data_IF_564617693315
#
_entry.id   IF_564617693315
#
_cell.length_a   1.000
_cell.length_b   1.000
_cell.length_c   1.000
_cell.angle_alpha   90.00
_cell.angle_beta   90.00
_cell.angle_gamma   90.00
#
_symmetry.space_group_name_H-M   'P 1'
#
loop_
_entity.id
_entity.type
_entity.pdbx_description
1 polymer ?
#
# COMPACT_ATOMS: atom_id res chain seq x y z
N UNK A 1 10.00 -21.30 21.02
CA UNK A 1 9.78 -20.44 20.28
C UNK A 1 10.40 -19.11 20.16
N UNK A 2 11.53 -18.45 19.83
CA UNK A 2 11.68 -17.13 19.81
C UNK A 2 10.92 -16.14 20.05
N UNK A 3 10.87 -14.85 21.18
CA UNK A 3 10.17 -14.23 21.43
C UNK A 3 9.43 -13.35 20.00
N UNK A 4 10.34 -12.99 19.59
CA UNK A 4 9.79 -12.24 18.35
C UNK A 4 9.18 -12.78 17.40
N UNK A 5 9.25 -14.27 16.79
CA UNK A 5 8.38 -15.37 16.08
C UNK A 5 7.26 -15.48 16.43
N UNK A 6 6.62 -15.81 17.94
CA UNK A 6 5.57 -15.65 18.37
C UNK A 6 4.45 -14.72 18.51
N UNK A 7 5.33 -13.16 18.79
CA UNK A 7 4.64 -12.14 18.64
C UNK A 7 3.99 -12.07 17.15
N UNK A 8 5.14 -12.02 16.21
CA UNK A 8 4.56 -11.65 14.74
C UNK A 8 3.19 -12.69 14.12
N UNK A 9 3.59 -14.18 14.24
CA UNK A 9 2.63 -14.86 14.49
C UNK A 9 1.11 -14.49 15.30
N UNK A 10 1.25 -13.94 16.38
CA UNK A 10 0.33 -13.60 17.01
C UNK A 10 -0.80 -12.48 16.49
N UNK A 11 0.19 -11.34 15.91
CA UNK A 11 -0.48 -10.37 15.41
C UNK A 11 -1.48 -10.87 13.78
N UNK A 12 -0.45 -11.37 13.36
CA UNK A 12 -1.32 -12.07 12.15
C UNK A 12 -2.26 -12.75 12.02
N UNK A 13 -2.37 -13.64 13.13
CA UNK A 13 -3.60 -14.52 13.72
C UNK A 13 -4.51 -13.61 14.41
N UNK A 14 -4.24 -12.35 15.28
CA UNK A 14 -5.22 -11.36 15.52
C UNK A 14 -6.04 -10.83 14.31
N UNK A 15 -5.17 -10.38 13.51
CA UNK A 15 -5.76 -9.71 12.13
C UNK A 15 -6.46 -10.46 11.25
N UNK A 16 -6.13 -11.95 10.97
CA UNK A 16 -6.70 -12.70 10.20
C UNK A 16 -7.98 -13.43 11.44
N UNK A 17 -8.10 -13.13 12.35
CA UNK A 17 -9.47 -13.87 12.88
C UNK A 17 -10.39 -12.83 13.82
N UNK A 18 -9.99 -11.17 14.47
CA UNK A 18 -10.54 -11.05 15.18
C UNK A 18 -12.55 -9.89 14.65
N UNK A 19 -11.89 -9.92 13.26
CA UNK A 19 -13.30 -9.58 13.14
C UNK A 19 -14.23 -10.72 12.64
N UNK A 20 -14.06 -11.86 12.86
CA UNK A 20 -14.77 -13.29 12.56
C UNK A 20 -15.04 -13.97 14.27
N UNK A 21 -14.37 -13.60 15.08
CA UNK A 21 -14.72 -14.41 16.49
C UNK A 21 -14.46 -12.90 17.24
N UNK A 22 -15.51 -13.35 18.30
CA UNK A 22 -15.40 -12.86 19.52
C UNK A 22 -14.41 -12.86 20.57
N UNK A 23 -14.17 -12.02 21.18
CA UNK A 23 -12.66 -11.66 22.14
C UNK A 23 -12.26 -12.76 23.04
N UNK A 24 -13.82 -13.71 23.48
CA UNK A 24 -13.30 -14.93 24.11
C UNK A 24 -13.58 -15.70 23.12
N UNK A 25 -14.51 -15.98 22.13
CA UNK A 25 -13.94 -16.97 21.13
C UNK A 25 -12.14 -16.98 20.57
N UNK A 26 -11.71 -15.79 20.35
CA UNK A 26 -9.95 -15.87 19.55
C UNK A 26 -9.13 -16.03 20.73
N UNK A 27 -9.36 -15.54 22.47
CA UNK A 27 -8.47 -16.12 23.20
C UNK A 27 -8.71 -17.58 23.38
N UNK A 28 -9.80 -18.23 23.42
CA UNK A 28 -9.54 -19.77 23.60
C UNK A 28 -9.24 -20.47 22.30
N UNK A 29 -9.05 -19.98 21.27
CA UNK A 29 -8.74 -20.26 20.06
C UNK A 29 -7.50 -20.34 20.01
N UNK A 30 -6.90 -18.79 20.40
CA UNK A 30 -5.08 -18.87 20.54
C UNK A 30 -4.96 -19.41 21.73
N UNK A 31 -5.11 -20.27 22.63
CA UNK A 31 -4.80 -20.84 23.84
C UNK A 31 -4.73 -22.33 23.50
N UNK A 32 -5.73 -22.47 22.59
CA UNK A 32 -5.15 -24.16 22.43
C UNK A 32 -4.23 -24.50 21.22
N UNK A 33 -3.75 -23.04 20.37
CA UNK A 33 -2.39 -23.26 19.49
C UNK A 33 -1.37 -22.64 19.94
N UNK A 34 -1.37 -21.95 21.62
CA UNK A 34 -0.05 -21.54 21.67
C UNK A 34 0.27 -22.20 23.31
N UNK A 35 -0.98 -23.18 23.43
CA UNK A 35 -0.61 -23.80 25.05
C UNK A 35 0.78 -24.27 25.00
N UNK A 36 1.35 -25.20 23.76
CA UNK A 36 2.42 -26.26 23.59
C UNK A 36 3.59 -25.54 23.56
N UNK A 37 3.55 -24.39 23.31
CA UNK A 37 4.65 -23.47 23.18
C UNK A 37 4.99 -22.84 24.46
N UNK A 38 4.25 -22.76 25.81
CA UNK A 38 4.22 -22.06 27.33
C UNK A 38 5.15 -23.29 27.87
N UNK A 39 6.00 -22.77 29.27
CA UNK A 39 6.44 -23.85 30.22
C UNK A 39 4.82 -24.11 31.05
N UNK A 40 5.09 -25.41 31.31
CA UNK A 40 4.69 -26.11 32.17
C UNK A 40 4.10 -24.93 33.46
N UNK A 41 5.08 -24.16 34.01
CA UNK A 41 4.56 -23.46 35.10
C UNK A 41 3.38 -21.95 35.25
N UNK A 42 2.77 -22.23 33.95
CA UNK A 42 1.81 -21.20 33.63
C UNK A 42 1.00 -21.98 33.41
N UNK A 43 0.08 -21.58 34.63
CA UNK A 43 -1.57 -22.03 34.42
C UNK A 43 -2.46 -21.40 33.12
N UNK A 44 -3.57 -22.10 32.69
CA UNK A 44 -4.52 -21.76 31.77
C UNK A 44 -4.98 -20.62 31.93
N UNK A 45 -5.24 -20.20 32.87
CA UNK A 45 -5.57 -19.29 33.39
C UNK A 45 -5.20 -17.80 33.22
N UNK A 46 -3.88 -17.63 33.57
CA UNK A 46 -2.90 -16.60 33.50
C UNK A 46 -2.36 -16.23 31.85
N UNK A 47 -2.08 -17.97 31.37
CA UNK A 47 -2.02 -17.95 29.87
C UNK A 47 -3.42 -16.85 28.92
N UNK A 48 -4.02 -17.39 29.25
CA UNK A 48 -5.57 -16.26 28.80
C UNK A 48 -5.59 -15.27 29.15
N UNK A 49 -5.18 -15.02 30.15
CA UNK A 49 -5.09 -13.13 30.69
C UNK A 49 -4.62 -12.47 29.74
N UNK A 50 -3.19 -13.34 29.81
CA UNK A 50 -2.31 -12.21 29.08
C UNK A 50 -2.41 -12.57 27.29
N UNK A 51 -2.94 -13.45 26.86
CA UNK A 51 -3.98 -13.35 25.50
C UNK A 51 -4.79 -12.56 24.91
N UNK A 52 -5.80 -12.51 26.30
CA UNK A 52 -6.51 -11.30 26.44
C UNK A 52 -5.91 -9.63 26.39
N UNK A 53 -5.18 -8.96 27.08
CA UNK A 53 -4.63 -8.33 27.11
C UNK A 53 -3.11 -7.82 25.78
N UNK A 54 -3.03 -9.13 25.36
CA UNK A 54 -2.57 -8.96 23.86
C UNK A 54 -3.67 -8.70 22.88
N UNK A 55 -5.21 -9.33 23.02
CA UNK A 55 -5.55 -9.06 21.78
C UNK A 55 -6.46 -7.44 21.96
N UNK A 56 -6.26 -7.08 23.62
CA UNK A 56 -6.96 -6.13 24.01
C UNK A 56 -6.31 -4.97 23.35
N UNK A 57 -4.37 -5.31 22.96
CA UNK A 57 -3.44 -4.40 23.02
C UNK A 57 -3.62 -4.28 21.68
N UNK A 58 -3.90 -4.88 20.71
CA UNK A 58 -4.01 -5.37 19.22
C UNK A 58 -5.32 -4.07 18.90
N UNK A 59 -4.57 -2.89 18.01
CA UNK A 59 -6.45 -2.22 17.93
C UNK A 59 -6.64 -2.75 16.66
N UNK A 60 -8.10 -3.06 16.45
CA UNK A 60 -8.80 -4.15 15.32
C UNK A 60 -8.68 -3.05 14.19
N UNK A 61 -8.92 -3.42 12.84
CA UNK A 61 -8.70 -3.33 11.64
C UNK A 61 -9.62 -2.03 11.45
N UNK A 62 -10.83 -2.25 11.98
CA UNK A 62 -11.92 -1.30 12.09
C UNK A 62 -11.74 0.39 13.38
N UNK A 63 -10.97 -0.03 13.79
CA UNK A 63 -10.13 1.29 14.70
C UNK A 63 -8.90 1.99 14.08
N UNK A 64 -7.89 0.67 13.53
CA UNK A 64 -7.19 1.40 13.02
C UNK A 64 -7.60 2.32 11.39
N UNK A 65 -8.43 1.71 10.84
CA UNK A 65 -9.26 2.16 9.71
C UNK A 65 -10.28 3.75 10.00
N UNK A 66 -10.65 3.72 11.39
CA UNK A 66 -11.09 4.84 11.70
C UNK A 66 -9.97 5.71 12.29
N UNK A 67 -9.03 5.41 12.45
CA UNK A 67 -7.62 6.38 13.34
C UNK A 67 -7.59 7.54 11.45
N UNK A 68 -7.74 6.45 10.00
CA UNK A 68 -7.69 7.08 9.18
C UNK A 68 -9.22 8.05 8.45
N UNK A 69 -9.39 8.23 9.13
CA UNK A 69 -10.94 9.55 8.57
C UNK A 69 -10.46 10.16 7.95
N UNK A 70 -10.30 10.17 6.56
CA UNK A 70 -9.88 11.51 5.98
C UNK A 70 -10.89 12.97 5.92
N UNK A 71 -10.12 13.95 6.40
CA UNK A 71 -10.50 15.10 6.65
C UNK A 71 -11.08 14.97 5.13
N UNK A 72 -11.94 14.74 4.44
CA UNK A 72 -12.39 15.42 2.85
C UNK A 72 -13.03 16.42 3.25
N UNK A 73 -12.14 17.57 2.85
CA UNK A 73 -12.96 19.10 2.54
C UNK A 73 -13.70 19.06 1.54
N UNK A 74 -13.58 18.27 0.54
CA UNK A 74 -14.21 18.00 -0.59
C UNK A 74 -13.73 17.35 -1.11
N UNK A 75 -14.28 16.03 -2.71
CA UNK A 75 -14.47 15.15 -3.22
C UNK A 75 -12.98 16.00 -4.47
N UNK A 76 -12.78 17.09 -4.13
CA UNK A 76 -11.33 17.53 -5.18
C UNK A 76 -10.19 17.93 -4.11
N UNK A 77 -10.44 18.33 -2.84
CA UNK A 77 -9.21 18.64 -1.90
C UNK A 77 -9.36 17.14 -0.54
N UNK A 78 -8.27 16.62 -0.88
CA UNK A 78 -7.83 15.67 0.32
C UNK A 78 -6.90 16.43 1.48
N UNK A 79 -7.50 16.36 2.47
CA UNK A 79 -6.55 16.56 3.60
C UNK A 79 -6.64 15.30 4.56
N UNK A 80 -5.51 14.41 5.01
CA UNK A 80 -4.83 13.47 5.36
C UNK A 80 -3.70 13.24 6.10
N UNK A 81 -3.71 12.41 7.76
CA UNK A 81 -2.66 12.04 8.01
C UNK A 81 -2.90 10.36 7.40
N UNK A 82 -1.71 10.04 6.85
CA UNK A 82 -0.98 8.85 6.65
C UNK A 82 0.40 8.25 6.96
N UNK A 83 0.71 7.46 6.85
CA UNK A 83 1.88 6.94 7.35
C UNK A 83 2.73 6.13 5.71
N UNK A 84 3.76 6.79 6.01
CA UNK A 84 5.00 5.59 4.96
C UNK A 84 6.27 5.28 5.73
N UNK A 85 6.09 3.95 5.38
CA UNK A 85 7.86 3.49 5.22
C UNK A 85 8.65 3.68 4.31
N UNK A 86 10.18 3.74 5.45
CA UNK A 86 11.34 3.90 4.62
C UNK A 86 12.64 3.30 5.09
N UNK A 87 12.97 2.54 4.06
CA UNK A 87 14.14 1.74 4.34
C UNK A 87 15.41 2.86 3.97
N UNK A 88 15.65 3.32 3.43
CA UNK A 88 17.16 3.96 3.22
C UNK A 88 17.35 5.28 4.39
N UNK A 89 18.84 5.29 3.60
CA UNK A 89 19.44 6.54 4.57
C UNK A 89 18.77 7.80 4.87
N UNK A 90 19.01 7.93 6.28
CA UNK A 90 18.42 9.13 6.56
C UNK A 90 18.48 10.24 5.66
N UNK A 91 18.15 11.06 4.81
CA UNK A 91 18.32 12.00 4.30
C UNK A 91 18.16 13.53 5.67
N UNK A 92 19.37 14.57 5.21
CA UNK A 92 19.26 15.62 5.69
C UNK A 92 18.11 16.32 6.42
N UNK A 93 17.64 16.36 7.18
CA UNK A 93 16.69 17.85 7.70
C UNK A 93 14.99 16.95 7.83
N UNK A 94 15.20 15.26 7.69
CA UNK A 94 14.10 14.36 7.57
C UNK A 94 13.59 14.44 6.12
N UNK A 95 14.15 14.88 4.87
CA UNK A 95 12.94 14.97 3.94
C UNK A 95 13.01 13.42 3.68
N UNK A 96 11.72 13.43 2.88
CA UNK A 96 10.93 12.10 2.60
C UNK A 96 11.99 11.63 1.45
N UNK A 97 12.13 10.51 1.07
CA UNK A 97 13.18 9.70 0.21
C UNK A 97 11.97 8.98 -0.78
N UNK A 98 12.28 9.35 -1.75
CA UNK A 98 11.64 8.57 -3.20
C UNK A 98 13.02 8.31 -4.10
N UNK A 99 12.59 6.69 -4.80
CA UNK A 99 13.05 6.92 -6.18
C UNK A 99 12.06 7.15 -7.68
N UNK A 100 10.95 7.17 -7.40
CA UNK A 100 9.45 7.48 -8.21
C UNK A 100 9.14 8.70 -8.41
N UNK A 101 8.62 8.91 -9.12
CA UNK A 101 7.93 10.50 -9.47
C UNK A 101 6.88 10.42 -8.52
N UNK A 102 5.87 9.74 -7.58
CA UNK A 102 5.29 9.67 -6.43
C UNK A 102 5.66 9.72 -5.14
N UNK A 103 5.35 9.62 -4.07
CA UNK A 103 5.85 9.29 -3.06
C UNK A 103 4.54 8.88 -2.47
N UNK A 104 4.52 7.08 -2.02
CA UNK A 104 3.35 6.70 -1.35
C UNK A 104 3.31 6.72 0.20
N UNK A 105 1.63 7.09 0.85
CA UNK A 105 1.50 6.48 2.18
C UNK A 105 0.11 5.62 2.08
N UNK A 106 0.51 4.82 3.42
CA UNK A 106 -1.20 4.05 3.50
C UNK A 106 -1.77 4.37 5.14
N UNK A 107 -1.56 3.10 5.26
CA UNK A 107 -2.08 3.33 6.85
C UNK A 107 -0.70 2.59 7.87
N UNK A 108 -0.72 2.73 9.26
CA UNK A 108 0.44 2.49 9.91
C UNK A 108 1.47 1.21 10.11
N UNK A 109 0.47 0.21 9.49
CA UNK A 109 0.84 -0.86 9.62
C UNK A 109 1.68 -1.56 8.03
N UNK A 110 0.86 -1.19 7.06
CA UNK A 110 1.20 -1.00 5.63
C UNK A 110 2.69 -0.09 6.04
N UNK A 111 3.02 0.92 6.53
CA UNK A 111 4.31 1.57 6.06
C UNK A 111 5.21 0.83 7.23
N UNK A 112 4.38 0.38 8.28
CA UNK A 112 5.52 -0.67 9.11
C UNK A 112 6.04 -1.69 8.71
N UNK A 113 5.33 -2.52 7.46
CA UNK A 113 5.76 -3.62 6.88
C UNK A 113 6.91 -3.23 5.90
N UNK A 114 6.32 -1.67 5.09
CA UNK A 114 7.63 -1.34 4.22
C UNK A 114 9.02 -1.30 5.04
N UNK A 115 8.58 -0.81 5.94
CA UNK A 115 9.45 -0.05 6.55
C UNK A 115 10.76 -1.34 7.05
N UNK A 116 9.75 -2.41 6.97
CA UNK A 116 10.84 -4.10 7.85
C UNK A 116 11.19 -4.66 6.74
N UNK A 117 10.43 -4.80 5.35
CA UNK A 117 11.16 -5.31 4.47
C UNK A 117 10.39 -4.57 3.01
N UNK A 118 11.51 -4.58 1.91
CA UNK A 118 11.16 -3.62 0.74
C UNK A 118 10.54 -4.67 -0.12
N UNK A 119 9.92 -4.45 -1.13
CA UNK A 119 9.08 -5.35 -2.65
C UNK A 119 10.45 -5.14 -3.77
N UNK A 120 11.97 -4.32 -3.32
CA UNK A 120 12.60 -4.18 -4.01
C UNK A 120 13.82 -4.63 -3.70
N UNK A 121 13.75 -5.97 -2.51
CA UNK A 121 14.31 -6.27 -1.74
C UNK A 121 16.39 -5.82 -1.61
N UNK A 122 15.69 -4.25 -1.14
CA UNK A 122 17.01 -3.42 -0.36
C UNK A 122 17.23 -4.41 1.01
N UNK A 123 18.69 -3.74 1.38
CA UNK A 123 18.96 -3.77 2.50
C UNK A 123 18.67 -3.09 3.40
N UNK A 124 17.98 -3.25 4.50
CA UNK A 124 17.41 -1.80 5.49
C UNK A 124 18.35 -1.24 6.12
N UNK A 125 18.42 0.20 5.84
CA UNK A 125 20.19 0.52 6.60
C UNK A 125 19.22 1.87 7.72
N UNK A 126 18.05 2.49 7.23
CA UNK A 126 17.64 2.93 8.54
C UNK A 126 16.07 3.32 8.79
N UNK A 127 15.56 1.58 8.63
CA UNK A 127 14.41 1.65 8.63
C UNK A 127 13.44 2.89 9.35
N UNK A 128 12.27 3.34 9.42
CA UNK A 128 11.52 4.35 9.80
C UNK A 128 10.53 4.44 9.28
N UNK A 129 8.73 4.79 10.21
CA UNK A 129 7.68 5.14 9.74
C UNK A 129 7.63 6.30 9.95
N UNK A 130 7.21 6.95 9.00
CA UNK A 130 6.79 8.76 9.05
C UNK A 130 5.05 8.64 8.94
N UNK A 131 4.89 9.64 9.86
CA UNK A 131 3.67 10.05 9.89
C UNK A 131 3.68 11.11 9.81
N UNK A 132 2.61 11.85 8.55
CA UNK A 132 3.17 13.09 7.42
C UNK A 132 1.07 13.18 7.63
N UNK A 133 0.95 14.63 7.52
CA UNK A 133 -0.19 15.31 7.58
C UNK A 133 -0.07 15.63 5.44
N UNK A 134 -0.93 15.19 4.85
CA UNK A 134 -0.70 15.14 2.99
C UNK A 134 -1.94 16.46 2.86
N UNK A 135 -1.86 17.09 1.94
CA UNK A 135 -2.13 18.09 1.02
C UNK A 135 -2.27 17.92 -0.70
N UNK A 136 -3.39 16.85 -1.38
CA UNK A 136 -3.86 16.51 -2.35
C UNK A 136 -4.96 18.06 -2.96
N UNK A 137 -4.50 18.69 -3.71
CA UNK A 137 -5.60 19.98 -4.09
C UNK A 137 -6.35 19.51 -5.09
N UNK A 138 -5.77 18.54 -6.23
CA UNK A 138 -6.43 17.91 -7.90
C UNK A 138 -5.81 16.48 -7.59
N UNK A 139 -6.52 15.40 -7.23
CA UNK A 139 -5.89 14.50 -7.40
C UNK A 139 -6.42 13.75 -9.09
N UNK A 140 -5.60 13.20 -9.61
CA UNK A 140 -5.40 12.43 -10.72
C UNK A 140 -6.76 11.57 -10.68
N UNK A 141 -6.97 10.24 -9.56
CA UNK A 141 -8.09 9.54 -8.86
C UNK A 141 -8.13 9.97 -7.62
N UNK A 142 -9.56 9.33 -7.47
CA UNK A 142 -10.07 10.04 -5.66
C UNK A 142 -10.85 8.46 -5.40
N UNK A 143 -10.17 7.69 -5.86
CA UNK A 143 -11.36 6.37 -5.90
C UNK A 143 -10.55 5.51 -4.29
N UNK A 144 -10.51 5.79 -3.19
CA UNK A 144 -9.41 4.50 -2.30
C UNK A 144 -10.24 3.10 -2.37
N UNK A 145 -11.09 2.94 -2.80
CA UNK A 145 -11.73 1.42 -2.83
C UNK A 145 -11.07 0.61 -4.04
N UNK A 146 -11.13 1.54 -5.17
CA UNK A 146 -10.74 0.87 -6.06
C UNK A 146 -9.35 0.50 -6.71
N UNK A 147 -8.43 -0.38 -6.67
CA UNK A 147 -6.87 -0.27 -7.06
C UNK A 147 -6.79 -0.52 -8.57
N UNK A 148 -7.82 -0.39 -9.62
CA UNK A 148 -7.32 -0.01 -11.14
C UNK A 148 -7.88 1.57 -11.46
N UNK A 149 -7.90 1.92 -12.69
CA UNK A 149 -7.86 2.91 -13.11
C UNK A 149 -8.69 3.00 -14.78
N UNK A 150 -9.67 3.61 -15.06
CA UNK A 150 -10.16 3.63 -15.99
C UNK A 150 -9.69 4.30 -17.39
N UNK A 151 -9.24 3.49 -18.57
CA UNK A 151 -9.48 3.68 -19.74
C UNK A 151 -9.76 5.60 -20.17
N UNK A 152 -11.40 4.80 -19.95
CA UNK A 152 -12.00 6.81 -20.02
C UNK A 152 -11.22 7.78 -19.01
N UNK A 153 -11.20 7.14 -17.80
CA UNK A 153 -10.86 8.36 -17.07
C UNK A 153 -8.97 9.08 -17.56
N UNK A 154 -8.36 7.70 -18.26
CA UNK A 154 -7.05 8.17 -18.34
C UNK A 154 -7.34 9.45 -19.63
N UNK A 155 -8.53 9.31 -20.89
CA UNK A 155 -8.49 9.67 -21.79
C UNK A 155 -8.88 11.13 -21.20
N UNK A 156 -9.45 11.66 -20.38
CA UNK A 156 -10.15 12.85 -19.66
C UNK A 156 -9.33 13.75 -19.16
N UNK A 157 -8.06 12.70 -18.46
CA UNK A 157 -7.27 13.20 -18.31
C UNK A 157 -5.81 14.08 -18.81
N UNK A 158 -5.15 12.91 -19.87
CA UNK A 158 -4.40 13.33 -20.53
C UNK A 158 -3.91 13.17 -21.94
N UNK A 159 -5.48 12.89 -22.78
CA UNK A 159 -6.08 12.76 -23.85
C UNK A 159 -5.60 11.33 -24.42
N UNK A 160 -6.68 11.18 -25.26
CA UNK A 160 -6.55 9.45 -26.11
C UNK A 160 -5.26 8.95 -26.68
N UNK A 161 -4.79 9.87 -27.56
CA UNK A 161 -3.26 9.23 -27.84
C UNK A 161 -2.02 8.73 -26.87
N UNK A 162 -1.78 9.70 -25.58
CA UNK A 162 -1.50 9.08 -24.21
C UNK A 162 -1.90 8.04 -23.92
N UNK A 163 -2.98 8.19 -23.40
CA UNK A 163 -3.76 6.66 -22.77
C UNK A 163 -3.64 5.57 -24.00
N UNK A 164 -3.69 5.58 -25.22
CA UNK A 164 -2.98 4.18 -25.97
C UNK A 164 -1.91 3.93 -26.07
N UNK A 165 -0.73 5.09 -25.84
CA UNK A 165 0.58 4.64 -24.95
C UNK A 165 0.78 3.75 -23.77
N UNK A 166 -0.05 4.19 -22.38
CA UNK A 166 0.04 3.63 -21.28
C UNK A 166 -0.76 2.37 -21.75
N UNK A 167 -1.83 2.10 -22.30
CA UNK A 167 -2.10 0.92 -22.18
C UNK A 167 -1.13 -0.01 -23.16
N UNK A 168 -0.85 0.01 -24.36
CA UNK A 168 0.59 -0.49 -24.95
C UNK A 168 1.79 -0.87 -23.86
N UNK A 169 1.96 0.04 -23.24
CA UNK A 169 3.20 -0.17 -22.36
C UNK A 169 3.00 -0.85 -21.09
N UNK A 170 1.96 -1.01 -20.30
CA UNK A 170 1.18 -1.55 -19.56
C UNK A 170 0.72 -2.82 -19.76
N UNK A 171 0.32 -3.20 -20.90
CA UNK A 171 -0.34 -4.43 -21.47
C UNK A 171 -0.64 -5.61 -20.51
N UNK A 172 1.00 -5.91 -19.53
CA UNK A 172 0.92 -7.28 -19.11
C UNK A 172 -0.13 -6.81 -17.59
N UNK A 173 -0.73 -5.48 -17.37
CA UNK A 173 -1.55 -5.16 -16.11
C UNK A 173 -3.03 -4.80 -17.09
N UNK A 174 -2.89 -4.90 -18.15
CA UNK A 174 -4.31 -4.45 -18.79
C UNK A 174 -4.93 -6.29 -19.26
N UNK A 175 -3.88 -7.11 -19.70
CA UNK A 175 -3.88 -8.66 -19.70
C UNK A 175 -4.17 -9.43 -18.50
N UNK A 176 -3.91 -8.97 -17.52
CA UNK A 176 -4.31 -9.49 -16.02
C UNK A 176 -5.28 -9.25 -15.70
N UNK A 177 -6.22 -8.71 -16.22
CA UNK A 177 -7.72 -8.41 -15.38
C UNK A 177 -8.78 -9.01 -16.28
N UNK A 178 -9.73 -9.69 -15.84
CA UNK A 178 -11.10 -10.49 -16.07
C UNK A 178 -11.72 -9.48 -17.22
N UNK A 179 -11.56 -8.11 -17.30
CA UNK A 179 -12.26 -7.26 -17.89
C UNK A 179 -11.41 -7.49 -19.67
N UNK A 180 -9.97 -7.03 -19.61
CA UNK A 180 -9.64 -7.55 -21.06
C UNK A 180 -9.87 -8.91 -21.89
N UNK A 181 -10.17 -9.89 -21.04
CA UNK A 181 -10.78 -11.26 -21.51
C UNK A 181 -12.11 -11.07 -21.92
N UNK A 182 -13.40 -10.55 -21.20
CA UNK A 182 -14.68 -10.37 -21.51
C UNK A 182 -14.49 -9.45 -22.89
N UNK A 183 -13.49 -8.22 -23.33
CA UNK A 183 -13.72 -7.65 -24.48
C UNK A 183 -13.36 -7.58 -25.39
N UNK A 184 -12.35 -8.67 -25.25
CA UNK A 184 -11.48 -9.37 -26.40
C UNK A 184 -12.66 -10.61 -26.96
N UNK A 185 -13.22 -11.20 -26.01
CA UNK A 185 -14.44 -12.04 -26.68
C UNK A 185 -15.48 -11.78 -27.29
N UNK A 186 -16.23 -10.53 -26.36
CA UNK A 186 -16.90 -9.52 -27.06
C UNK A 186 -16.69 -9.29 -28.19
N UNK A 187 -15.98 -8.56 -28.65
CA UNK A 187 -15.62 -7.89 -30.48
C UNK A 187 -15.02 -9.14 -30.92
N UNK A 188 -15.07 -10.53 -30.92
CA UNK A 188 -14.19 -11.56 -31.70
C UNK A 188 -12.65 -11.02 -31.67
N UNK A 189 -11.82 -10.39 -30.52
CA UNK A 189 -10.29 -10.29 -30.40
C UNK A 189 -9.47 -10.91 -30.02
N UNK A 190 -9.86 -12.42 -29.34
CA UNK A 190 -9.59 -13.32 -28.65
C UNK A 190 -7.83 -13.89 -29.24
N UNK A 191 -7.86 -13.70 -30.70
CA UNK A 191 -7.30 -14.48 -31.64
C UNK A 191 -6.28 -13.55 -31.98
N UNK A 192 -5.92 -12.18 -31.43
CA UNK A 192 -5.07 -11.26 -31.57
C UNK A 192 -4.00 -11.04 -30.85
N UNK A 193 -2.77 -10.37 -31.29
CA UNK A 193 -1.94 -9.71 -30.26
C UNK A 193 -2.94 -8.58 -29.60
N UNK A 194 -1.51 -8.38 -28.35
CA UNK A 194 -2.35 -7.03 -27.73
C UNK A 194 -2.75 -5.61 -28.60
N UNK A 195 -1.35 -5.27 -29.25
CA UNK A 195 -1.25 -4.48 -30.31
C UNK A 195 -2.40 -4.43 -31.40
N UNK A 196 -2.48 -5.40 -31.91
CA UNK A 196 -3.31 -5.63 -32.60
C UNK A 196 -5.12 -6.08 -32.19
N UNK A 197 -5.02 -6.52 -31.22
CA UNK A 197 -6.52 -6.27 -30.47
C UNK A 197 -7.08 -4.42 -30.12
N UNK A 198 -6.08 -3.56 -29.56
CA UNK A 198 -6.36 -2.47 -29.52
C UNK A 198 -6.49 -1.57 -30.40
N UNK A 199 -5.80 -1.76 -31.70
CA UNK A 199 -5.74 -1.25 -32.94
C UNK A 199 -7.38 -1.81 -33.54
N UNK A 200 -7.55 -2.75 -33.23
CA UNK A 200 -9.22 -3.19 -33.57
C UNK A 200 -10.26 -2.52 -32.76
N UNK A 201 -9.92 -2.68 -31.16
CA UNK A 201 -10.86 -2.04 -30.42
C UNK A 201 -10.77 -0.26 -30.81
N UNK A 202 -9.68 0.83 -31.33
CA UNK A 202 -10.09 2.06 -31.21
C UNK A 202 -10.78 2.53 -32.43
N UNK A 203 -11.30 1.41 -33.64
CA UNK A 203 -12.55 1.47 -34.51
C UNK A 203 -13.79 0.96 -33.95
N UNK A 204 -13.71 0.65 -32.92
CA UNK A 204 -14.93 0.16 -32.23
C UNK A 204 -15.82 0.95 -31.18
N UNK A 205 -16.73 1.63 -31.35
CA UNK A 205 -16.89 3.13 -30.26
C UNK A 205 -17.25 2.24 -28.72
N UNK A 206 -16.37 2.97 -27.67
CA UNK A 206 -16.62 2.47 -26.93
C UNK A 206 -15.93 1.64 -26.25
N UNK A 207 -15.00 1.16 -27.01
CA UNK A 207 -14.33 -0.42 -26.53
C UNK A 207 -12.61 -0.43 -25.87
N UNK A 208 -12.31 1.21 -26.25
CA UNK A 208 -10.98 1.48 -25.36
C UNK A 208 -11.38 2.04 -24.00
N UNK A 209 -12.51 2.96 -24.43
CA UNK A 209 -12.93 3.64 -22.81
C UNK A 209 -13.34 2.56 -21.64
N UNK A 210 -13.69 1.51 -21.90
CA UNK A 210 -14.26 0.23 -21.20
C UNK A 210 -13.47 -0.73 -20.67
N UNK A 211 -11.72 -0.50 -20.91
CA UNK A 211 -10.86 -0.99 -20.30
C UNK A 211 -10.10 -0.35 -19.27
N UNK A 212 -10.18 -1.19 -18.52
CA UNK A 212 -9.03 -0.44 -17.39
C UNK A 212 -7.90 -1.68 -16.86
N UNK A 213 -6.61 -1.22 -16.06
CA UNK A 213 -5.57 -1.90 -15.56
C UNK A 213 -5.40 -1.22 -13.92
N UNK A 214 -4.29 -2.21 -13.57
CA UNK A 214 -3.41 -1.75 -11.96
C UNK A 214 -3.72 -0.33 -12.37
N UNK A 215 -3.95 0.47 -11.16
CA UNK A 215 -3.47 1.82 -11.04
C UNK A 215 -1.85 1.88 -10.70
N UNK A 216 -1.32 1.35 -9.82
CA UNK A 216 0.69 1.40 -9.38
C UNK A 216 1.21 1.36 -10.61
N UNK A 217 1.37 0.57 -11.54
CA UNK A 217 2.38 0.73 -12.70
C UNK A 217 2.02 2.19 -13.47
N UNK A 218 0.92 3.05 -13.48
CA UNK A 218 0.60 4.14 -13.81
C UNK A 218 1.28 5.28 -13.31
N UNK A 219 0.48 5.32 -11.63
CA UNK A 219 0.61 6.33 -10.81
C UNK A 219 1.83 6.06 -9.74
N UNK A 220 2.63 5.27 -10.07
CA UNK A 220 4.38 5.76 -10.15
C UNK A 220 5.24 5.54 -10.96
N UNK A 221 4.95 5.73 -12.44
CA UNK A 221 5.90 5.78 -13.54
C UNK A 221 6.20 6.95 -13.44
N UNK A 222 7.44 7.62 -14.06
CA UNK A 222 8.02 9.06 -13.92
C UNK A 222 7.22 9.41 -15.11
N UNK A 223 7.16 8.71 -16.16
CA UNK A 223 6.60 9.36 -17.30
C UNK A 223 5.18 9.92 -17.39
N UNK A 224 4.39 9.19 -16.58
CA UNK A 224 2.88 9.43 -16.99
C UNK A 224 2.29 10.55 -15.28
N UNK A 225 3.46 10.10 -14.32
CA UNK A 225 3.73 10.96 -13.59
C UNK A 225 3.32 12.70 -14.29
N UNK A 226 4.43 12.46 -14.64
CA UNK A 226 5.52 13.56 -15.53
C UNK A 226 4.04 14.45 -16.30
N UNK A 227 3.12 13.66 -16.88
CA UNK A 227 1.68 14.15 -17.40
C UNK A 227 0.88 14.48 -16.90
N UNK A 228 0.66 13.93 -15.70
CA UNK A 228 -0.20 14.47 -15.04
C UNK A 228 0.16 15.86 -14.07
N UNK A 229 0.98 16.09 -13.74
CA UNK A 229 1.72 17.08 -13.04
C UNK A 229 1.24 18.76 -14.06
N UNK A 230 1.62 17.90 -15.51
CA UNK A 230 1.47 18.69 -17.10
C UNK A 230 -0.25 19.49 -16.98
N UNK A 231 -1.24 18.22 -16.36
CA UNK A 231 -2.59 18.89 -16.48
C UNK A 231 -2.41 19.49 -15.55
N UNK A 232 -1.84 19.58 -14.06
CA UNK A 232 -2.36 20.36 -12.88
C UNK A 232 -2.46 19.48 -11.41
N UNK A 233 -2.50 17.91 -12.26
CA UNK A 233 -3.00 17.17 -10.83
C UNK A 233 -1.47 17.00 -9.98
N UNK A 234 -1.69 16.58 -8.51
CA UNK A 234 -0.88 16.79 -7.48
C UNK A 234 -0.80 15.71 -7.02
N UNK A 235 -1.41 14.55 -6.86
CA UNK A 235 -1.50 13.52 -6.19
C UNK A 235 -2.45 12.09 -6.79
N UNK A 236 -2.78 11.13 -6.02
CA UNK A 236 -3.73 10.47 -5.94
C UNK A 236 -4.18 9.71 -4.58
N UNK A 237 -5.34 9.32 -5.10
CA UNK A 237 -5.91 8.52 -3.98
C UNK A 237 -6.53 7.27 -4.52
N UNK A 238 -6.14 6.06 -4.73
CA UNK A 238 -6.24 4.65 -4.80
C UNK A 238 -6.77 3.79 -3.51
N UNK A 239 -7.43 2.83 -4.43
CA UNK A 239 -7.32 1.13 -3.34
C UNK A 239 -5.81 0.87 -3.95
N UNK A 240 -5.54 0.21 -2.45
CA UNK A 240 -3.81 -0.42 -2.43
C UNK A 240 -3.72 -1.84 -3.21
N UNK A 241 -2.92 -2.18 -3.58
CA UNK A 241 -2.15 -3.69 -4.11
C UNK A 241 -1.10 -4.17 -2.87
N UNK A 242 -1.19 -5.52 -3.19
CA UNK A 242 -0.14 -6.22 -2.77
C UNK A 242 -0.32 -5.97 -1.24
N UNK A 243 0.67 -5.58 -0.73
CA UNK A 243 0.63 -5.01 1.00
C UNK A 243 -0.34 -4.65 1.66
N UNK A 244 -0.97 -3.29 0.76
CA UNK A 244 -1.79 -2.59 1.02
C UNK A 244 -3.15 -2.63 0.56
N UNK A 245 -3.21 -4.16 -0.11
CA UNK A 245 -4.79 -4.39 -0.20
C UNK A 245 -6.07 -4.60 0.67
N UNK A 246 -7.14 -3.78 0.04
CA UNK A 246 -8.03 -3.63 0.65
C UNK A 246 -7.64 -2.35 1.53
N UNK A 247 -7.17 -1.50 1.25
CA UNK A 247 -6.77 -0.13 2.35
C UNK A 247 -6.61 0.88 1.23
N UNK A 248 -6.67 2.17 1.60
CA UNK A 248 -6.63 3.46 0.33
C UNK A 248 -5.48 3.34 0.88
N UNK A 249 -4.86 3.63 -0.61
CA UNK A 249 -3.28 4.19 -1.01
C UNK A 249 -3.09 6.07 -1.26
N UNK A 250 -2.20 6.46 -0.73
CA UNK A 250 -1.99 7.98 -0.97
C UNK A 250 -1.02 8.10 -2.03
N UNK A 251 -1.09 9.16 -2.53
CA UNK A 251 0.43 9.40 -3.58
C UNK A 251 0.48 10.69 -3.86
N UNK A 252 1.02 11.43 -3.00
CA UNK A 252 1.84 12.80 -4.03
C UNK A 252 2.70 12.82 -4.59
N UNK A 253 2.59 14.27 -5.41
CA UNK A 253 3.77 14.21 -6.97
C UNK A 253 4.85 15.43 -6.33
N UNK A 254 4.73 15.76 -5.16
CA UNK A 254 5.63 16.79 -4.73
C UNK A 254 5.29 16.98 -3.35
N UNK A 255 7.04 16.34 -2.97
CA UNK A 255 7.30 16.13 -1.49
C UNK A 255 6.51 17.24 -0.29
N UNK A 256 6.81 18.92 -0.72
CA UNK A 256 6.12 20.04 -0.22
C UNK A 256 4.26 19.69 -0.10
N UNK A 257 3.79 18.70 -0.46
CA UNK A 257 2.59 17.80 -0.28
C UNK A 257 2.50 17.53 1.27
N UNK A 258 3.29 17.12 1.99
CA UNK A 258 3.64 16.15 3.40
C UNK A 258 4.48 17.30 3.65
N UNK A 259 3.86 17.26 5.34
CA UNK A 259 4.38 17.95 6.57
C UNK A 259 4.39 16.93 7.58
N UNK A 260 5.47 16.27 7.91
CA UNK A 260 6.28 15.43 8.41
C UNK A 260 5.81 15.98 10.02
N UNK A 261 5.09 14.91 10.34
CA UNK A 261 4.56 14.94 11.96
C UNK A 261 5.58 14.24 12.87
N UNK A 262 5.77 13.20 12.81
CA UNK A 262 6.48 12.34 13.61
C UNK A 262 7.30 11.51 12.86
N UNK A 263 8.38 11.06 13.49
CA UNK A 263 8.96 9.80 13.07
C UNK A 263 9.27 8.53 14.21
N UNK A 264 8.84 7.60 13.87
CA UNK A 264 9.07 6.80 14.82
C UNK A 264 10.25 5.81 13.97
N UNK A 265 11.48 5.59 14.46
CA UNK A 265 12.79 4.90 14.30
C UNK A 265 12.50 3.48 14.29
N UNK A 266 12.29 2.94 13.48
CA UNK A 266 12.03 1.72 13.93
C UNK A 266 13.58 0.69 14.85
N UNK A 267 13.17 0.25 16.19
CA UNK A 267 14.43 -0.19 16.69
C UNK A 267 15.53 -0.58 15.62
N UNK A 268 16.30 -0.69 15.58
CA UNK A 268 17.67 -1.48 14.57
C UNK A 268 17.75 -2.74 15.52
N UNK A 269 17.55 -3.89 14.49
CA UNK A 269 17.69 -5.41 14.48
C UNK A 269 19.12 -5.63 15.27
N UNK A 270 19.02 -6.77 16.29
CA UNK A 270 20.44 -6.91 17.04
C UNK A 270 21.96 -7.40 15.42
N UNK A 271 21.25 -7.72 14.99
CA UNK A 271 22.16 -7.92 13.60
C UNK A 271 22.70 -6.61 12.82
N UNK A 272 21.65 -5.59 12.49
CA UNK A 272 21.90 -3.96 12.09
C UNK A 272 22.62 -3.64 13.74
N UNK A 273 22.58 -3.49 14.90
CA UNK A 273 23.44 -3.16 15.37
C UNK A 273 24.85 -4.11 15.75
N UNK A 274 25.30 -4.85 15.28
CA UNK A 274 26.71 -5.81 15.12
C UNK A 274 26.91 -5.31 13.88
N UNK A 275 26.39 -5.32 12.41
CA UNK A 275 26.80 -4.34 11.08
C UNK A 275 27.89 -3.34 11.37
N UNK A 276 27.08 -1.96 12.48
CA UNK A 276 27.32 -0.91 12.58
C UNK A 276 28.05 -0.39 13.40
N UNK A 277 28.75 -1.63 13.85
CA UNK A 277 30.25 -1.49 15.13
C UNK A 277 31.35 -0.89 14.55
N UNK A 278 31.55 0.62 14.74
CA UNK A 278 33.04 1.21 14.26
C UNK A 278 33.87 -0.06 14.55
N UNK A 279 34.46 -0.57 13.27
CA UNK A 279 35.67 -1.09 13.62
C UNK A 279 36.77 -0.06 14.28
N UNK A 280 36.79 -0.52 15.59
CA UNK A 280 38.48 0.00 16.46
C UNK A 280 39.21 -0.40 15.72
N UNK A 281 39.67 0.50 14.68
CA UNK A 281 41.35 -0.03 14.28
C UNK A 281 42.25 0.41 15.10
N UNK A 282 42.75 -1.06 15.73
CA UNK A 282 44.00 -0.75 16.64
C UNK A 282 45.35 -0.85 15.69
#
# INVERSE_FOLDING_TARGET
MHPQTFHTHLTQWHDAYSDMLSPEQWVNKTHELARPHFPENIDDDTLKNILRGAHDAVPSDRELANQMQPLIESAEHIRVIAYRGELGEAQPNNALHTRRASISFGSKAVAMAYAANSNDNDTPVSPRVIEAELIIKKPVVNDPEDPFIDALHLINVVGRERTMEILRENSDHLTNTDNWDVQVEEYDLDHLGVDEALDAMEKIPGAIESLYLDGYPILDNDKYVGWFKEMGYDGCVHGGNGESALEAEYKIFHPEQATVRNIDWGRPTPQQMQEHRPRIMR
#
